data_IF_908321299725
#
_entry.id   IF_908321299725
#
_cell.length_a   1.000
_cell.length_b   1.000
_cell.length_c   1.000
_cell.angle_alpha   90.00
_cell.angle_beta   90.00
_cell.angle_gamma   90.00
#
_symmetry.space_group_name_H-M   'P 1'
#
loop_
_entity.id
_entity.type
_entity.pdbx_description
1 polymer ?
#
# COMPACT_ATOMS: atom_id res chain seq x y z
N UNK A 1 -8.02 -49.33 -33.50
CA UNK A 1 -9.44 -49.46 -32.70
C UNK A 1 -9.44 -48.50 -31.38
N UNK A 2 -10.66 -48.26 -30.96
CA UNK A 2 -11.45 -47.37 -29.89
C UNK A 2 -10.18 -46.85 -29.03
N UNK A 3 -10.82 -45.44 -29.00
CA UNK A 3 -11.37 -44.47 -28.59
C UNK A 3 -10.84 -43.72 -27.07
N UNK A 4 -10.65 -43.00 -27.00
CA UNK A 4 -11.37 -41.45 -26.37
C UNK A 4 -11.45 -41.84 -24.70
N UNK A 5 -11.31 -40.33 -24.34
CA UNK A 5 -12.40 -39.94 -23.45
C UNK A 5 -11.58 -38.51 -23.18
N UNK A 6 -11.71 -37.21 -23.59
CA UNK A 6 -11.59 -35.95 -23.43
C UNK A 6 -13.22 -35.86 -22.33
N UNK A 7 -12.76 -35.24 -21.01
CA UNK A 7 -13.78 -34.55 -20.35
C UNK A 7 -13.47 -33.20 -21.05
N UNK A 8 -14.43 -32.93 -21.75
CA UNK A 8 -14.79 -30.98 -22.11
C UNK A 8 -15.48 -30.60 -20.62
N UNK A 9 -15.19 -29.69 -20.06
CA UNK A 9 -16.09 -28.86 -18.98
C UNK A 9 -16.33 -27.34 -20.39
N UNK A 10 -17.62 -27.75 -21.22
CA UNK A 10 -17.71 -26.05 -21.92
C UNK A 10 -18.62 -25.30 -20.40
N UNK A 11 -17.68 -24.95 -20.03
CA UNK A 11 -18.16 -23.22 -19.58
C UNK A 11 -18.44 -22.21 -20.54
N UNK A 12 -20.04 -22.46 -20.57
CA UNK A 12 -21.00 -21.11 -21.31
C UNK A 12 -20.10 -20.44 -21.03
N UNK A 13 -18.91 -19.75 -21.43
CA UNK A 13 -18.76 -18.34 -20.55
C UNK A 13 -19.58 -17.44 -21.82
N UNK A 14 -20.84 -16.43 -21.95
CA UNK A 14 -21.12 -15.52 -22.69
C UNK A 14 -19.95 -14.46 -23.41
N UNK A 15 -19.70 -14.98 -24.72
CA UNK A 15 -19.07 -14.80 -25.55
C UNK A 15 -18.78 -13.04 -25.76
N UNK A 16 -17.70 -12.16 -24.96
CA UNK A 16 -17.76 -10.86 -25.07
C UNK A 16 -17.81 -10.28 -26.06
N UNK A 17 -18.66 -9.35 -26.68
CA UNK A 17 -18.32 -9.04 -28.29
C UNK A 17 -17.29 -8.08 -28.43
N UNK A 18 -16.33 -8.08 -29.21
CA UNK A 18 -15.02 -7.52 -29.86
C UNK A 18 -14.88 -6.07 -28.87
N UNK A 19 -14.38 -5.74 -27.79
CA UNK A 19 -14.24 -4.33 -27.53
C UNK A 19 -12.70 -4.11 -27.76
N UNK A 20 -12.59 -2.30 -27.98
CA UNK A 20 -11.50 -1.83 -27.96
C UNK A 20 -11.42 -1.12 -27.19
N UNK A 21 -9.91 -0.60 -26.31
CA UNK A 21 -9.82 0.08 -25.03
C UNK A 21 -9.34 1.23 -25.64
N UNK A 22 -9.34 2.19 -25.34
CA UNK A 22 -8.82 3.69 -25.56
C UNK A 22 -7.60 3.90 -24.59
N UNK A 23 -6.69 4.60 -24.88
CA UNK A 23 -5.13 4.11 -23.84
C UNK A 23 -5.04 5.76 -23.53
N UNK A 24 -5.03 7.21 -24.98
CA UNK A 24 -4.55 7.91 -24.86
C UNK A 24 -5.33 8.98 -25.06
N UNK A 25 -5.40 10.11 -23.83
CA UNK A 25 -6.12 11.58 -23.43
C UNK A 25 -6.59 11.77 -25.23
N UNK A 26 -6.07 12.10 -25.98
CA UNK A 26 -5.82 12.88 -27.39
C UNK A 26 -7.10 11.56 -28.05
N UNK A 27 -6.81 10.48 -28.32
CA UNK A 27 -7.69 9.67 -28.51
C UNK A 27 -9.24 9.39 -27.46
N UNK A 28 -8.90 9.84 -26.48
CA UNK A 28 -10.52 9.94 -25.35
C UNK A 28 -10.93 11.09 -25.94
N UNK A 29 -10.55 12.12 -26.16
CA UNK A 29 -11.50 13.44 -26.83
C UNK A 29 -11.48 13.46 -27.80
N UNK A 30 -10.78 12.96 -28.64
CA UNK A 30 -10.94 12.70 -30.31
C UNK A 30 -12.41 11.62 -30.18
N UNK A 31 -12.59 11.06 -29.73
CA UNK A 31 -13.74 9.55 -29.51
C UNK A 31 -14.61 9.48 -28.72
N UNK A 32 -14.67 11.22 -27.40
CA UNK A 32 -15.55 11.12 -26.68
C UNK A 32 -17.26 11.31 -27.22
N UNK A 33 -17.51 11.91 -27.99
CA UNK A 33 -18.27 12.37 -28.78
C UNK A 33 -19.28 10.69 -29.31
N UNK A 34 -18.00 9.79 -29.89
CA UNK A 34 -18.80 8.79 -29.76
C UNK A 34 -19.46 7.28 -28.96
N UNK A 35 -18.17 7.63 -27.77
CA UNK A 35 -18.54 6.74 -26.80
C UNK A 35 -19.34 6.93 -25.73
N UNK A 36 -19.11 8.39 -25.50
CA UNK A 36 -20.25 8.87 -24.73
C UNK A 36 -21.84 9.62 -24.53
N UNK A 37 -22.42 9.02 -24.33
CA UNK A 37 -23.87 9.86 -24.34
C UNK A 37 -23.51 11.49 -23.38
N UNK A 38 -22.66 12.70 -24.08
CA UNK A 38 -22.33 13.65 -23.89
C UNK A 38 -22.75 14.84 -24.37
N UNK A 39 -23.55 14.96 -24.45
CA UNK A 39 -24.35 16.55 -24.60
C UNK A 39 -24.60 16.66 -26.63
N UNK A 40 -25.44 16.59 -27.04
CA UNK A 40 -26.15 16.79 -28.11
C UNK A 40 -25.43 17.95 -28.83
N UNK A 41 -24.66 18.22 -29.69
CA UNK A 41 -24.87 19.37 -30.38
C UNK A 41 -25.40 20.30 -30.58
N UNK A 42 -26.81 20.32 -30.36
CA UNK A 42 -28.25 21.38 -30.06
C UNK A 42 -28.25 21.61 -28.24
N UNK A 43 -27.72 21.29 -27.53
CA UNK A 43 -27.68 21.98 -26.30
C UNK A 43 -26.57 23.06 -25.94
N UNK A 44 -27.32 24.06 -26.90
CA UNK A 44 -27.09 25.73 -26.80
C UNK A 44 -26.54 26.36 -25.66
N UNK A 45 -26.86 25.92 -24.50
CA UNK A 45 -27.24 26.44 -23.11
C UNK A 45 -25.69 26.19 -22.83
N UNK A 46 -24.91 24.91 -22.89
CA UNK A 46 -23.28 25.25 -22.65
C UNK A 46 -22.20 25.60 -23.76
N UNK A 47 -23.04 25.88 -24.92
CA UNK A 47 -22.05 26.91 -26.13
C UNK A 47 -21.77 28.29 -25.30
N UNK A 48 -22.25 28.50 -24.59
CA UNK A 48 -21.99 29.87 -23.84
C UNK A 48 -20.60 29.79 -23.19
N UNK A 49 -19.94 28.95 -22.91
CA UNK A 49 -18.45 28.63 -22.42
C UNK A 49 -17.66 28.70 -23.38
N UNK A 50 -17.69 28.17 -24.84
CA UNK A 50 -17.09 28.62 -25.54
C UNK A 50 -16.61 29.96 -26.24
N UNK A 51 -17.34 30.65 -25.81
CA UNK A 51 -17.10 32.38 -25.76
C UNK A 51 -15.86 32.77 -25.32
N UNK A 52 -14.76 32.00 -25.07
CA UNK A 52 -13.23 31.96 -24.59
C UNK A 52 -12.40 32.27 -26.41
N UNK A 53 -12.99 33.13 -27.13
CA UNK A 53 -12.53 33.62 -28.75
C UNK A 53 -11.18 34.80 -28.41
N UNK A 54 -10.98 35.05 -27.32
CA UNK A 54 -10.14 36.36 -26.91
C UNK A 54 -8.86 35.99 -25.50
N UNK A 55 -7.80 35.87 -26.70
CA UNK A 55 -6.17 35.79 -25.52
C UNK A 55 -6.18 34.23 -25.15
N UNK A 56 -6.37 33.13 -25.78
CA UNK A 56 -5.53 32.18 -25.10
C UNK A 56 -3.98 32.65 -25.26
N UNK A 57 -3.44 33.16 -24.29
CA UNK A 57 -2.36 32.59 -23.63
C UNK A 57 -2.05 31.53 -23.06
N UNK A 58 -1.51 30.95 -24.19
CA UNK A 58 -0.43 29.41 -24.15
C UNK A 58 -0.81 28.90 -22.81
N UNK A 59 -1.85 27.94 -22.41
CA UNK A 59 -2.08 27.15 -21.39
C UNK A 59 -0.70 26.64 -21.18
N UNK A 60 0.09 26.40 -20.64
CA UNK A 60 1.59 25.04 -20.89
C UNK A 60 0.65 23.74 -20.37
N UNK A 61 -0.74 23.55 -20.49
CA UNK A 61 -1.66 22.51 -19.65
C UNK A 61 -1.40 21.46 -21.24
N UNK A 62 -1.78 22.20 -22.62
CA UNK A 62 -1.66 21.63 -23.48
C UNK A 62 -0.46 21.18 -23.92
N UNK A 63 0.46 21.25 -23.82
CA UNK A 63 1.85 21.41 -24.03
C UNK A 63 1.84 19.87 -23.31
N UNK A 64 1.66 19.72 -21.78
CA UNK A 64 2.21 18.81 -20.60
C UNK A 64 1.17 17.96 -21.10
N UNK A 65 0.24 17.74 -22.00
CA UNK A 65 -0.90 16.13 -22.01
C UNK A 65 -0.38 16.41 -23.46
N UNK A 66 0.57 16.75 -24.03
CA UNK A 66 0.77 16.28 -25.78
C UNK A 66 -0.49 16.44 -26.40
N UNK A 67 -1.39 17.72 -26.34
CA UNK A 67 -2.25 17.89 -26.98
C UNK A 67 -2.14 18.82 -27.78
N UNK A 68 -1.31 18.09 -29.28
CA UNK A 68 -1.51 18.92 -30.27
C UNK A 68 -3.14 18.16 -30.49
N UNK A 69 -3.56 19.54 -30.32
CA UNK A 69 -4.95 19.63 -30.92
C UNK A 69 -5.26 20.02 -32.19
N UNK A 70 -4.71 19.13 -33.11
CA UNK A 70 -4.86 19.25 -34.50
C UNK A 70 -5.28 18.40 -35.16
N UNK A 71 -6.92 18.33 -35.67
CA UNK A 71 -6.88 19.27 -36.54
C UNK A 71 -8.12 20.12 -36.32
N UNK A 72 -8.26 21.72 -36.42
CA UNK A 72 -9.31 21.90 -36.81
C UNK A 72 -10.78 21.50 -37.72
N UNK A 73 -11.70 20.76 -36.93
CA UNK A 73 -13.38 20.50 -37.60
C UNK A 73 -12.70 19.29 -37.86
N UNK A 74 -12.08 18.01 -37.70
CA UNK A 74 -12.16 16.97 -37.90
C UNK A 74 -13.46 16.30 -37.46
N UNK A 75 -14.62 16.30 -37.94
CA UNK A 75 -16.13 15.63 -37.53
C UNK A 75 -15.11 14.06 -38.10
N UNK A 76 -15.59 12.88 -36.79
CA UNK A 76 -15.12 11.70 -37.05
C UNK A 76 -16.65 10.55 -37.11
N UNK A 77 -17.28 10.53 -37.96
CA UNK A 77 -18.52 9.42 -37.93
C UNK A 77 -17.99 8.07 -37.26
N UNK A 78 -18.99 7.59 -36.42
CA UNK A 78 -18.51 6.20 -36.43
C UNK A 78 -17.81 5.32 -37.14
N UNK A 79 -18.08 5.55 -38.73
CA UNK A 79 -17.31 4.15 -39.35
C UNK A 79 -16.20 4.83 -39.71
N UNK A 80 -15.64 6.42 -39.07
CA UNK A 80 -14.39 6.77 -39.25
C UNK A 80 -13.49 6.09 -38.33
N UNK A 81 -13.94 5.83 -37.05
CA UNK A 81 -13.87 5.16 -35.64
C UNK A 81 -13.35 3.72 -36.11
N UNK A 82 -14.11 2.61 -36.49
CA UNK A 82 -14.64 1.29 -36.34
C UNK A 82 -13.42 1.50 -37.75
N UNK A 83 -13.24 2.14 -39.11
CA UNK A 83 -11.59 2.30 -40.07
C UNK A 83 -10.43 2.08 -39.29
N UNK A 84 -10.37 2.99 -38.55
CA UNK A 84 -9.03 3.17 -37.63
C UNK A 84 -8.79 2.06 -36.60
N UNK A 85 -10.33 1.60 -35.84
CA UNK A 85 -9.78 0.34 -34.89
C UNK A 85 -9.69 -1.22 -35.54
N UNK A 86 -10.52 -1.17 -36.74
CA UNK A 86 -10.44 -2.66 -37.11
C UNK A 86 -9.51 -3.00 -38.49
N UNK A 87 -8.19 -3.34 -38.63
CA UNK A 87 -7.13 -2.74 -39.85
C UNK A 87 -7.74 -3.33 -40.77
N UNK A 88 -8.27 -4.55 -40.82
CA UNK A 88 -8.81 -5.19 -41.62
C UNK A 88 -10.64 -4.90 -42.65
N UNK A 89 -11.10 -3.79 -42.20
CA UNK A 89 -12.40 -3.12 -42.37
C UNK A 89 -12.01 -2.72 -43.54
N UNK A 90 -10.96 -2.39 -44.07
CA UNK A 90 -10.87 -1.87 -45.59
C UNK A 90 -11.06 -2.88 -46.57
N UNK A 91 -10.79 -3.72 -46.45
CA UNK A 91 -11.42 -5.07 -46.81
C UNK A 91 -12.87 -4.92 -47.48
N UNK A 92 -13.65 -4.96 -46.72
CA UNK A 92 -15.10 -4.64 -46.56
C UNK A 92 -15.11 -3.72 -47.85
N UNK A 93 -15.17 -2.54 -47.62
CA UNK A 93 -15.26 -1.53 -48.37
C UNK A 93 -14.59 -1.60 -50.23
N UNK A 94 -13.43 -2.65 -50.30
CA UNK A 94 -12.59 -2.66 -51.22
C UNK A 94 -13.61 -3.89 -52.37
N UNK A 95 -14.72 -4.28 -51.95
CA UNK A 95 -15.37 -5.48 -52.14
C UNK A 95 -16.71 -5.17 -51.95
N UNK A 96 -17.00 -3.57 -51.98
CA UNK A 96 -18.40 -2.83 -51.44
C UNK A 96 -19.48 -3.85 -50.87
N UNK A 97 -18.49 -4.51 -49.68
CA UNK A 97 -19.26 -5.36 -48.98
C UNK A 97 -19.86 -4.49 -47.46
N UNK A 98 -20.98 -4.60 -46.86
CA UNK A 98 -21.20 -3.78 -45.75
C UNK A 98 -21.67 -4.83 -44.33
N UNK A 99 -21.56 -4.08 -43.26
CA UNK A 99 -21.52 -5.36 -41.87
C UNK A 99 -22.64 -5.58 -41.57
N UNK A 100 -23.77 -6.56 -42.01
CA UNK A 100 -24.83 -7.02 -41.51
C UNK A 100 -25.29 -6.07 -39.95
N UNK A 101 -26.61 -5.68 -39.87
CA UNK A 101 -26.64 -4.99 -38.64
C UNK A 101 -26.78 -6.03 -37.36
N UNK A 102 -26.46 -6.80 -38.01
CA UNK A 102 -26.92 -8.38 -36.80
C UNK A 102 -25.75 -8.81 -36.00
N UNK A 103 -24.51 -8.82 -36.79
CA UNK A 103 -23.11 -8.55 -36.53
C UNK A 103 -22.48 -7.37 -35.29
N UNK A 104 -23.01 -6.45 -36.16
CA UNK A 104 -22.34 -5.03 -35.86
C UNK A 104 -23.56 -3.75 -35.08
N UNK A 105 -22.96 -3.69 -34.10
CA UNK A 105 -23.96 -2.03 -33.43
C UNK A 105 -23.52 -0.77 -33.27
N UNK A 106 -24.45 0.50 -33.33
CA UNK A 106 -23.68 1.79 -33.11
C UNK A 106 -23.04 1.51 -32.13
N UNK A 107 -21.60 2.13 -32.26
CA UNK A 107 -20.80 2.40 -30.75
C UNK A 107 -20.91 4.01 -29.82
N UNK A 108 -22.90 4.13 -30.33
CA UNK A 108 -23.16 5.14 -29.48
C UNK A 108 -24.41 4.67 -28.56
N UNK A 109 -24.71 3.30 -29.16
CA UNK A 109 -26.02 2.85 -28.24
C UNK A 109 -25.45 1.89 -26.80
N UNK A 110 -25.55 1.77 -25.59
CA UNK A 110 -25.09 1.02 -25.00
C UNK A 110 -25.89 -0.11 -24.92
N UNK A 111 -25.15 -1.27 -25.03
CA UNK A 111 -25.34 -2.99 -25.08
C UNK A 111 -26.10 -3.45 -24.24
N UNK A 112 -27.03 -2.80 -23.93
CA UNK A 112 -27.96 -3.48 -23.38
C UNK A 112 -29.10 -4.19 -23.73
N UNK A 113 -29.08 -5.47 -24.35
CA UNK A 113 -30.04 -6.59 -24.34
C UNK A 113 -30.18 -6.94 -26.10
N UNK A 114 -29.13 -6.33 -27.05
CA UNK A 114 -29.53 -7.08 -28.16
C UNK A 114 -28.29 -8.48 -28.26
N UNK A 115 -28.70 -9.59 -28.95
CA UNK A 115 -28.35 -11.18 -29.39
C UNK A 115 -27.76 -10.37 -30.48
N UNK A 116 -26.33 -9.60 -30.21
CA UNK A 116 -25.41 -9.89 -31.53
C UNK A 116 -25.08 -11.44 -32.14
N UNK A 117 -24.43 -11.40 -33.44
CA UNK A 117 -24.87 -13.15 -33.15
C UNK A 117 -23.18 -12.89 -33.13
N UNK A 118 -22.80 -14.01 -33.21
CA UNK A 118 -21.38 -14.15 -32.23
C UNK A 118 -20.55 -14.68 -33.48
N UNK A 119 -19.87 -13.64 -33.76
CA UNK A 119 -18.67 -13.42 -34.73
C UNK A 119 -17.32 -12.59 -34.36
N UNK A 120 -16.47 -13.76 -33.81
CA UNK A 120 -14.89 -13.58 -33.24
C UNK A 120 -14.15 -12.51 -34.11
N UNK A 121 -14.36 -12.14 -34.83
CA UNK A 121 -13.40 -11.33 -35.93
C UNK A 121 -13.14 -9.53 -35.16
N UNK A 122 -12.46 -9.86 -34.16
CA UNK A 122 -11.84 -8.45 -33.92
C UNK A 122 -10.81 -7.61 -34.75
N UNK A 123 -11.05 -7.75 -36.38
CA UNK A 123 -10.02 -7.82 -37.05
C UNK A 123 -10.76 -6.61 -38.59
N UNK A 124 -11.92 -7.07 -38.35
CA UNK A 124 -13.00 -6.74 -39.13
C UNK A 124 -14.43 -6.04 -38.46
N UNK A 125 -14.48 -6.41 -36.98
CA UNK A 125 -16.34 -5.66 -35.88
C UNK A 125 -15.50 -5.34 -35.23
N UNK A 126 -16.30 -4.48 -34.51
CA UNK A 126 -16.25 -3.26 -33.57
C UNK A 126 -17.21 -2.97 -32.73
N UNK A 127 -17.97 -3.82 -31.68
CA UNK A 127 -18.98 -3.31 -31.03
C UNK A 127 -18.95 -2.28 -29.62
N UNK A 128 -17.85 -2.38 -29.27
CA UNK A 128 -17.58 -1.71 -28.22
C UNK A 128 -16.62 -0.96 -28.01
N UNK A 129 -16.46 0.26 -27.85
CA UNK A 129 -14.46 1.10 -27.22
C UNK A 129 -15.23 1.36 -25.91
N UNK A 130 -14.57 0.99 -24.95
CA UNK A 130 -14.25 1.53 -23.58
C UNK A 130 -13.02 2.26 -23.32
N UNK A 131 -12.92 3.39 -22.58
CA UNK A 131 -12.22 3.41 -21.90
C UNK A 131 -10.96 2.92 -20.80
N UNK A 132 -10.33 2.23 -20.60
CA UNK A 132 -9.14 1.47 -19.66
C UNK A 132 -9.26 2.06 -18.58
N UNK A 133 -10.09 2.05 -17.57
CA UNK A 133 -10.00 2.31 -15.76
C UNK A 133 -8.76 2.88 -15.53
N UNK A 134 -8.90 3.87 -15.05
CA UNK A 134 -7.61 4.44 -14.40
C UNK A 134 -7.08 5.26 -15.53
N UNK A 135 -7.43 5.74 -16.69
CA UNK A 135 -6.66 7.00 -18.04
C UNK A 135 -6.36 7.93 -17.33
N UNK A 136 -7.91 8.49 -16.58
CA UNK A 136 -7.84 10.17 -15.76
C UNK A 136 -6.77 10.15 -15.03
N UNK A 137 -6.85 9.14 -13.82
CA UNK A 137 -5.55 8.97 -12.67
C UNK A 137 -4.38 9.07 -13.49
N UNK A 138 -3.61 7.91 -14.42
CA UNK A 138 -2.74 8.52 -14.62
C UNK A 138 -2.49 9.62 -15.64
N UNK A 139 -3.49 10.24 -16.48
CA UNK A 139 -3.19 11.62 -16.70
C UNK A 139 -3.02 12.78 -16.10
N UNK A 140 -3.73 12.56 -15.06
CA UNK A 140 -3.94 14.01 -13.39
C UNK A 140 -2.66 13.96 -12.43
N UNK A 141 -1.85 12.31 -12.50
CA UNK A 141 -1.23 12.02 -11.60
C UNK A 141 0.26 12.82 -12.35
N UNK A 142 0.45 12.35 -14.11
CA UNK A 142 1.22 13.22 -14.58
C UNK A 142 1.65 14.54 -15.02
N UNK A 143 0.16 15.52 -14.88
CA UNK A 143 0.20 16.24 -14.73
C UNK A 143 0.90 17.01 -13.16
N UNK A 144 -0.21 16.46 -12.37
CA UNK A 144 1.00 17.05 -11.09
C UNK A 144 2.48 16.78 -10.76
N UNK A 145 2.37 15.61 -11.13
CA UNK A 145 4.19 15.20 -11.07
C UNK A 145 4.81 16.34 -12.07
N UNK A 146 4.43 16.69 -13.32
CA UNK A 146 5.53 17.73 -14.23
C UNK A 146 5.15 18.93 -13.70
N UNK A 147 4.22 19.40 -12.95
CA UNK A 147 4.26 20.64 -12.44
C UNK A 147 4.72 20.81 -11.19
N UNK A 148 4.46 19.64 -10.50
CA UNK A 148 5.83 19.50 -9.12
C UNK A 148 7.10 19.92 -9.20
N UNK A 149 7.36 19.62 -10.28
CA UNK A 149 8.92 19.60 -10.69
C UNK A 149 9.32 20.89 -11.04
N UNK A 150 8.60 21.42 -12.12
CA UNK A 150 8.58 23.09 -12.45
C UNK A 150 8.96 23.90 -11.00
N UNK A 151 7.69 23.82 -10.02
CA UNK A 151 7.32 24.36 -9.31
C UNK A 151 8.59 25.16 -8.11
N UNK A 152 8.76 26.30 -7.89
CA UNK A 152 9.41 26.93 -6.49
C UNK A 152 9.06 26.79 -5.38
N UNK A 153 7.59 26.74 -5.64
CA UNK A 153 6.61 26.47 -4.18
C UNK A 153 6.13 25.46 -3.96
N UNK A 154 6.94 24.19 -4.12
CA UNK A 154 6.63 22.80 -3.52
C UNK A 154 5.52 22.35 -2.42
N UNK A 155 5.93 23.31 -1.37
CA UNK A 155 4.73 23.26 0.21
C UNK A 155 3.88 23.64 -0.53
N UNK A 156 3.50 25.31 -1.03
CA UNK A 156 2.28 25.33 -1.11
C UNK A 156 1.60 24.62 -2.21
N UNK A 157 2.18 23.83 -3.42
CA UNK A 157 1.90 23.48 -4.05
C UNK A 157 0.74 22.22 -3.94
N UNK A 158 1.86 21.28 -3.10
CA UNK A 158 1.36 19.86 -2.62
C UNK A 158 0.28 20.05 -1.49
N UNK A 159 0.43 21.36 -0.92
CA UNK A 159 -1.00 21.66 0.14
C UNK A 159 -2.12 21.80 -0.11
N UNK A 160 -2.40 22.64 -1.31
CA UNK A 160 -3.55 23.31 -2.40
C UNK A 160 -3.75 21.98 -3.23
N UNK A 161 -2.73 21.07 -3.67
CA UNK A 161 -3.43 19.74 -4.75
C UNK A 161 -4.40 18.80 -4.08
N UNK A 162 -3.43 18.37 -2.40
CA UNK A 162 -4.21 17.85 -1.52
C UNK A 162 -5.08 18.07 -1.16
N UNK A 163 -5.93 19.04 -0.71
CA UNK A 163 -6.84 19.97 -0.34
C UNK A 163 -7.97 19.68 -1.27
N UNK A 164 -7.68 19.98 -3.10
CA UNK A 164 -8.49 19.84 -3.73
C UNK A 164 -8.50 17.94 -3.99
N UNK A 165 -7.50 17.24 -3.78
CA UNK A 165 -7.52 15.41 -4.04
C UNK A 165 -8.63 14.78 -2.89
N UNK A 166 -8.39 15.37 -1.49
CA UNK A 166 -9.03 14.98 -0.74
C UNK A 166 -11.35 15.49 -0.87
N UNK A 167 -11.34 16.44 -1.88
CA UNK A 167 -12.48 17.07 -2.38
C UNK A 167 -13.22 16.06 -3.47
N UNK A 168 -12.63 15.51 -4.20
CA UNK A 168 -12.82 14.55 -5.44
C UNK A 168 -12.95 13.16 -5.53
N UNK A 169 -12.52 12.67 -3.70
CA UNK A 169 -12.63 11.14 -3.91
C UNK A 169 -11.66 10.57 -4.71
N UNK A 170 -10.57 11.02 -4.63
CA UNK A 170 -9.71 10.54 -5.92
C UNK A 170 -8.98 8.77 -5.39
N UNK A 171 -8.99 8.17 -6.20
CA UNK A 171 -8.31 7.14 -5.72
C UNK A 171 -7.08 6.67 -5.69
N UNK A 172 -6.70 7.32 -6.99
CA UNK A 172 -4.82 7.12 -7.79
C UNK A 172 -4.37 7.89 -7.11
N UNK A 173 -3.99 8.59 -6.53
CA UNK A 173 -2.77 9.64 -5.84
C UNK A 173 -1.13 9.03 -6.17
N UNK A 174 -0.64 8.11 -6.40
CA UNK A 174 0.70 7.79 -5.94
C UNK A 174 1.71 8.78 -6.08
N UNK A 175 1.58 9.66 -7.13
CA UNK A 175 2.42 10.36 -7.69
C UNK A 175 2.92 11.50 -5.90
N UNK A 176 1.80 11.33 -5.59
CA UNK A 176 2.12 12.59 -5.09
C UNK A 176 2.14 12.32 -3.49
N UNK A 177 1.68 11.00 -3.21
CA UNK A 177 1.98 10.52 -2.27
C UNK A 177 3.27 10.29 -2.16
N UNK A 178 3.99 9.48 -3.18
CA UNK A 178 5.33 9.68 -3.19
C UNK A 178 6.13 10.73 -3.03
N UNK A 179 6.66 11.23 -3.66
CA UNK A 179 7.17 12.44 -4.35
C UNK A 179 6.64 13.59 -3.15
N UNK A 180 5.47 14.02 -3.00
CA UNK A 180 4.68 15.10 -2.21
C UNK A 180 5.15 15.13 -1.16
N UNK A 181 5.16 13.86 -0.01
CA UNK A 181 5.51 13.35 1.11
C UNK A 181 7.14 13.21 1.24
N UNK A 182 7.68 13.32 0.15
CA UNK A 182 9.43 13.12 0.38
C UNK A 182 9.89 14.94 0.10
N UNK A 183 8.96 15.67 -0.70
CA UNK A 183 9.40 17.18 -0.29
C UNK A 183 8.78 17.70 0.56
N UNK A 184 7.60 17.84 1.27
CA UNK A 184 7.73 17.61 2.38
C UNK A 184 8.56 17.70 3.79
N UNK A 185 8.74 16.18 3.66
CA UNK A 185 9.64 15.74 5.19
C UNK A 185 10.92 16.78 4.90
N UNK A 186 11.41 17.24 3.59
CA UNK A 186 12.69 17.71 3.64
C UNK A 186 12.70 18.91 3.88
N UNK A 187 11.89 19.70 3.30
CA UNK A 187 11.57 20.98 2.62
C UNK A 187 10.68 21.73 4.06
N UNK A 188 9.30 21.01 4.45
CA UNK A 188 8.73 21.92 5.45
C UNK A 188 9.28 21.34 7.09
N UNK A 189 9.34 22.80 7.49
CA UNK A 189 9.26 22.49 8.90
C UNK A 189 8.16 22.38 9.59
N UNK A 190 6.44 23.00 9.37
CA UNK A 190 5.84 22.89 9.66
C UNK A 190 4.82 21.45 9.83
N UNK A 191 4.83 20.54 11.50
CA UNK A 191 4.54 19.42 11.30
C UNK A 191 2.48 19.33 11.14
N UNK A 192 2.06 20.13 11.39
CA UNK A 192 1.03 20.40 10.95
C UNK A 192 0.53 20.32 9.65
N UNK A 193 1.46 21.17 8.76
CA UNK A 193 1.12 20.80 7.33
C UNK A 193 1.02 19.46 6.73
N UNK A 194 2.15 18.73 7.39
CA UNK A 194 2.79 17.54 7.68
C UNK A 194 1.72 16.53 7.60
N UNK A 195 0.76 16.78 8.58
CA UNK A 195 -0.31 16.33 9.47
C UNK A 195 -1.53 16.42 8.37
N UNK A 196 -1.72 17.44 7.72
CA UNK A 196 -3.06 17.46 7.38
C UNK A 196 -3.09 16.70 5.82
N UNK A 197 -1.33 16.63 5.37
CA UNK A 197 -1.11 15.64 3.74
C UNK A 197 -1.40 14.23 4.08
N UNK A 198 -0.93 13.70 5.36
CA UNK A 198 -1.00 12.47 5.75
C UNK A 198 -2.38 11.97 6.16
N UNK A 199 -3.22 12.61 6.75
CA UNK A 199 -5.09 12.26 6.76
C UNK A 199 -5.34 12.56 5.27
N UNK A 200 -5.33 13.86 4.60
CA UNK A 200 -6.03 13.52 3.42
C UNK A 200 -5.47 12.65 2.34
N UNK A 201 -4.61 12.12 2.77
CA UNK A 201 -4.02 11.54 1.41
C UNK A 201 -3.87 9.63 2.26
N UNK A 202 -4.91 9.38 3.37
CA UNK A 202 -5.13 7.91 3.91
C UNK A 202 -4.42 6.78 3.64
N UNK A 203 -3.18 7.10 4.06
CA UNK A 203 -2.27 6.15 4.12
C UNK A 203 -2.07 5.15 5.04
N UNK A 204 -2.07 4.03 4.72
CA UNK A 204 -2.05 2.52 5.08
C UNK A 204 -0.58 1.82 5.35
N UNK A 205 -1.09 1.64 6.40
CA UNK A 205 0.04 0.78 6.98
C UNK A 205 1.33 0.17 6.44
N UNK A 206 0.84 -0.61 5.23
CA UNK A 206 2.06 -1.13 4.00
C UNK A 206 2.53 0.13 3.67
N UNK A 207 1.52 1.30 3.20
CA UNK A 207 2.56 2.17 2.38
C UNK A 207 3.33 2.58 3.41
N UNK A 208 3.49 2.94 4.64
CA UNK A 208 4.63 3.95 5.71
C UNK A 208 5.98 2.60 5.32
N UNK A 209 5.38 1.45 5.19
CA UNK A 209 6.48 0.23 5.15
C UNK A 209 6.96 0.40 3.83
N UNK A 210 6.85 0.46 2.37
CA UNK A 210 7.27 1.00 1.82
C UNK A 210 8.12 2.15 1.55
N UNK A 211 7.95 2.91 2.49
CA UNK A 211 9.24 4.31 2.61
C UNK A 211 10.29 4.27 2.61
N UNK A 212 11.23 4.58 2.04
CA UNK A 212 13.13 5.05 2.57
C UNK A 212 12.96 5.21 4.03
N UNK A 213 13.53 4.73 4.81
CA UNK A 213 14.03 4.71 6.48
C UNK A 213 14.42 6.39 6.55
N UNK A 214 14.62 6.95 6.05
CA UNK A 214 14.89 8.41 6.21
C UNK A 214 13.59 9.16 5.86
N UNK A 215 13.01 8.63 5.23
CA UNK A 215 11.09 9.51 4.93
C UNK A 215 10.29 9.10 6.21
N UNK A 216 10.74 8.05 6.48
CA UNK A 216 9.79 6.81 7.50
C UNK A 216 9.79 8.01 9.26
N UNK A 217 11.23 7.84 9.44
CA UNK A 217 12.10 8.69 10.48
C UNK A 217 11.21 10.00 10.56
N UNK A 218 11.63 10.73 9.58
CA UNK A 218 10.92 12.18 9.82
C UNK A 218 9.15 11.91 9.53
N UNK A 219 8.98 11.15 9.08
CA UNK A 219 7.50 11.05 9.51
C UNK A 219 6.74 10.98 10.85
N UNK A 220 7.49 9.85 11.43
CA UNK A 220 7.60 9.79 12.68
C UNK A 220 7.44 10.70 13.91
N UNK A 221 8.55 11.62 13.40
CA UNK A 221 9.02 12.83 14.01
C UNK A 221 8.20 13.79 13.88
N UNK A 222 7.54 13.98 13.02
CA UNK A 222 6.21 15.14 12.73
C UNK A 222 5.14 14.81 12.94
N UNK A 223 4.65 13.45 12.95
CA UNK A 223 3.29 13.11 13.65
C UNK A 223 3.50 12.92 14.72
N UNK A 224 4.68 12.69 15.84
CA UNK A 224 4.84 12.97 17.04
C UNK A 224 4.79 14.02 17.48
N UNK A 225 5.46 15.26 16.43
CA UNK A 225 5.70 16.61 17.19
C UNK A 225 4.39 17.65 16.72
N UNK A 226 2.98 16.58 16.34
CA UNK A 226 2.00 17.62 15.92
C UNK A 226 1.00 16.55 16.69
N UNK A 227 1.00 15.58 17.66
CA UNK A 227 0.33 15.27 18.17
C UNK A 227 -0.46 13.93 17.50
N UNK A 228 0.02 14.04 16.14
CA UNK A 228 -0.53 12.82 15.36
C UNK A 228 -0.60 11.15 15.67
N UNK A 229 -1.61 10.33 16.13
CA UNK A 229 -1.53 9.43 15.89
C UNK A 229 -1.04 8.40 14.59
N UNK A 230 -0.48 8.42 13.97
CA UNK A 230 -0.13 7.50 12.34
C UNK A 230 -1.59 6.07 12.51
N UNK A 231 -1.50 5.71 13.45
CA UNK A 231 -2.16 4.63 13.97
C UNK A 231 -3.08 4.37 14.36
N UNK A 232 -4.12 5.45 14.06
CA UNK A 232 -5.43 5.52 15.09
C UNK A 232 -6.69 5.05 13.96
N UNK A 233 -6.99 3.88 14.23
CA UNK A 233 -8.55 3.06 13.60
C UNK A 233 -8.94 3.40 12.15
N UNK A 234 -8.92 2.30 11.44
CA UNK A 234 -9.28 1.56 12.04
C UNK A 234 -8.21 0.22 11.45
N UNK A 235 -7.01 0.90 11.95
CA UNK A 235 -5.52 -0.28 11.64
C UNK A 235 -5.69 -0.87 12.78
N UNK A 236 -6.29 -2.19 12.24
CA UNK A 236 -5.92 -3.70 13.25
C UNK A 236 -4.46 -4.32 13.56
N UNK A 237 -3.80 -3.12 13.29
CA UNK A 237 -2.28 -3.77 12.95
C UNK A 237 -1.13 -2.58 14.16
N UNK A 238 -0.71 -3.44 15.26
CA UNK A 238 0.16 -2.84 15.96
C UNK A 238 1.78 -2.53 15.34
N UNK A 239 2.21 -1.29 14.70
CA UNK A 239 3.46 -1.11 14.26
C UNK A 239 4.69 -1.77 14.44
N UNK A 240 4.72 -1.91 15.84
CA UNK A 240 6.33 -2.78 15.75
C UNK A 240 5.64 -4.10 15.73
N UNK A 241 5.13 -4.85 15.77
CA UNK A 241 4.82 -6.50 15.29
C UNK A 241 4.74 -6.48 13.95
N UNK A 242 4.29 -5.16 13.38
CA UNK A 242 4.07 -5.51 11.80
C UNK A 242 5.34 -5.41 11.11
N UNK A 243 5.88 -4.40 12.04
CA UNK A 243 7.21 -4.20 11.36
C UNK A 243 8.56 -5.69 10.89
N UNK A 244 8.41 -6.36 13.02
CA UNK A 244 9.00 -7.63 12.88
C UNK A 244 8.41 -8.13 11.87
N UNK A 245 6.97 -8.67 11.41
CA UNK A 245 6.49 -9.35 10.66
C UNK A 245 7.02 -9.92 8.57
N UNK A 246 7.08 -8.41 8.84
CA UNK A 246 7.73 -7.50 7.18
C UNK A 246 9.08 -7.74 7.17
N UNK A 247 9.91 -8.45 8.66
CA UNK A 247 11.55 -8.37 8.75
C UNK A 247 12.40 -6.93 7.96
N UNK A 248 11.39 -5.63 9.36
CA UNK A 248 11.74 -4.33 8.50
C UNK A 248 12.34 -3.82 9.79
N UNK A 249 13.09 -4.77 9.88
CA UNK A 249 13.89 -4.26 11.82
C UNK A 249 14.01 -3.00 12.22
N UNK A 250 15.16 -2.43 10.78
CA UNK A 250 15.83 -1.19 11.13
C UNK A 250 14.70 -0.16 11.32
N UNK A 251 12.95 -0.35 10.60
CA UNK A 251 12.17 0.28 11.10
C UNK A 251 11.22 0.04 12.50
N UNK A 252 11.54 -1.17 12.98
CA UNK A 252 11.69 -1.66 14.14
C UNK A 252 11.88 -0.58 15.06
N UNK A 253 13.26 -0.77 15.00
CA UNK A 253 14.49 0.30 15.85
C UNK A 253 14.22 1.68 15.53
N UNK A 254 13.60 2.19 14.66
CA UNK A 254 12.99 3.64 14.57
C UNK A 254 11.68 4.07 15.57
N UNK A 255 11.13 2.54 15.69
CA UNK A 255 9.22 2.88 16.42
C UNK A 255 9.74 2.91 17.65
N UNK A 256 10.26 2.41 18.32
CA UNK A 256 11.32 1.93 19.74
C UNK A 256 11.48 3.14 19.93
N UNK A 257 11.93 4.23 19.40
CA UNK A 257 12.11 5.74 19.33
C UNK A 257 11.18 6.76 19.91
N UNK A 258 9.90 5.78 19.51
CA UNK A 258 8.72 6.87 20.01
C UNK A 258 7.54 6.13 20.53
N UNK A 259 7.43 4.89 20.44
CA UNK A 259 6.85 4.05 20.79
C UNK A 259 7.55 3.53 22.44
N UNK A 260 6.29 3.00 23.50
CA UNK A 260 7.04 2.27 24.75
C UNK A 260 7.27 0.88 24.42
N UNK A 261 5.90 0.19 24.27
CA UNK A 261 5.47 -1.07 24.46
C UNK A 261 4.57 -1.41 23.13
N UNK A 262 4.53 -2.30 22.38
CA UNK A 262 3.66 -2.90 21.37
C UNK A 262 2.65 -3.11 22.15
N UNK A 263 1.63 -3.62 21.41
CA UNK A 263 -0.10 -4.01 22.00
C UNK A 263 -0.39 -5.03 20.76
N UNK A 264 -0.73 -6.25 21.73
CA UNK A 264 -1.61 -7.35 21.05
C UNK A 264 -2.45 -6.96 19.37
N UNK A 265 -1.55 -7.70 18.80
CA UNK A 265 -2.82 -7.96 17.45
C UNK A 265 -3.30 -8.67 16.53
N UNK A 266 -4.36 -9.12 16.43
CA UNK A 266 -4.84 -10.38 15.97
C UNK A 266 -4.63 -10.94 14.92
N UNK A 267 -4.86 -9.61 13.84
CA UNK A 267 -4.27 -9.13 12.54
C UNK A 267 -3.05 -10.15 11.84
N UNK A 268 -1.59 -9.25 12.76
CA UNK A 268 -0.51 -9.65 12.82
C UNK A 268 -0.18 -11.05 13.01
N UNK A 269 -0.75 -11.71 14.33
CA UNK A 269 -0.80 -12.57 15.09
C UNK A 269 -1.10 -13.72 13.66
N UNK A 270 -2.34 -13.75 13.13
CA UNK A 270 -2.93 -14.60 12.57
C UNK A 270 -2.03 -14.40 11.04
N UNK A 271 -1.44 -13.39 10.45
CA UNK A 271 -0.53 -13.33 9.64
C UNK A 271 1.19 -14.58 9.82
N UNK A 272 1.30 -13.93 10.82
CA UNK A 272 2.95 -14.78 10.98
C UNK A 272 2.21 -16.31 11.19
N UNK A 273 1.10 -16.92 11.62
CA UNK A 273 0.56 -17.91 12.01
C UNK A 273 0.31 -18.53 10.68
N UNK A 274 -0.70 -18.04 9.67
CA UNK A 274 -0.79 -18.41 8.58
C UNK A 274 0.10 -17.91 7.55
N UNK A 275 1.74 -17.57 8.12
CA UNK A 275 2.32 -17.21 6.85
C UNK A 275 3.69 -18.68 6.50
N UNK A 276 3.10 -19.53 7.29
CA UNK A 276 3.58 -21.24 7.69
C UNK A 276 4.36 -22.07 6.74
N UNK A 277 4.60 -21.43 5.47
CA UNK A 277 5.17 -22.00 4.18
C UNK A 277 7.15 -20.98 4.77
N UNK A 278 7.25 -19.95 5.33
CA UNK A 278 8.19 -18.89 5.51
C UNK A 278 8.92 -19.55 6.81
N UNK A 279 8.57 -20.05 8.09
CA UNK A 279 8.13 -20.03 9.18
C UNK A 279 8.89 -21.58 9.40
N UNK A 280 9.03 -22.78 7.92
CA UNK A 280 9.74 -24.04 8.57
C UNK A 280 10.34 -24.14 9.09
N UNK A 281 10.66 -24.11 10.99
CA UNK A 281 11.94 -24.60 11.24
C UNK A 281 11.97 -25.99 10.80
N UNK A 282 13.37 -25.97 10.67
CA UNK A 282 13.66 -27.85 9.89
C UNK A 282 12.45 -28.59 9.00
N UNK A 283 11.72 -28.09 8.46
CA UNK A 283 10.92 -28.81 7.07
C UNK A 283 9.83 -29.11 7.88
N UNK A 284 9.35 -28.94 8.78
CA UNK A 284 7.93 -28.92 9.49
C UNK A 284 7.10 -28.29 9.34
N UNK A 285 5.93 -27.82 9.75
CA UNK A 285 4.79 -27.32 10.32
C UNK A 285 4.90 -26.79 12.08
N UNK A 286 4.79 -25.53 12.30
CA UNK A 286 4.75 -25.31 13.70
C UNK A 286 3.44 -26.02 14.22
N UNK A 287 3.81 -26.37 15.56
CA UNK A 287 2.20 -26.36 16.28
C UNK A 287 1.79 -25.42 16.67
N UNK A 288 0.43 -25.36 17.02
CA UNK A 288 -0.48 -24.43 17.53
C UNK A 288 -1.11 -24.73 18.79
N UNK A 289 -0.29 -24.65 20.12
CA UNK A 289 -0.80 -24.95 21.36
C UNK A 289 -1.64 -23.98 22.02
N UNK A 290 -1.94 -22.81 21.22
CA UNK A 290 -3.00 -21.83 21.73
C UNK A 290 -4.68 -22.44 21.33
N UNK A 291 -4.49 -23.64 20.40
CA UNK A 291 -5.85 -24.36 20.21
C UNK A 291 -5.98 -25.29 21.33
N UNK A 292 -5.15 -25.74 22.17
CA UNK A 292 -5.20 -26.45 22.80
C UNK A 292 -5.31 -26.24 24.21
N UNK A 293 -5.34 -24.86 24.08
CA UNK A 293 -5.73 -23.81 25.77
C UNK A 293 -4.32 -24.20 26.47
N UNK A 294 -2.84 -24.84 25.86
CA UNK A 294 -1.59 -24.75 26.95
C UNK A 294 -0.89 -23.06 26.83
N UNK A 295 -1.65 -22.46 25.58
CA UNK A 295 -1.11 -20.78 26.14
C UNK A 295 -1.95 -19.74 25.44
N UNK A 296 -1.78 -18.33 25.64
CA UNK A 296 -2.49 -17.11 25.39
C UNK A 296 -1.82 -17.05 23.48
N UNK A 297 -2.95 -16.34 22.91
CA UNK A 297 -2.49 -15.80 21.61
C UNK A 297 -1.66 -14.67 21.93
N UNK A 298 -1.39 -13.61 22.60
CA UNK A 298 -0.26 -12.86 22.89
C UNK A 298 1.01 -13.59 23.23
N UNK A 299 1.15 -14.40 24.23
CA UNK A 299 2.20 -15.55 24.43
C UNK A 299 2.71 -16.11 23.44
N UNK A 300 1.89 -16.86 22.74
CA UNK A 300 2.67 -17.55 21.23
C UNK A 300 2.89 -16.61 20.00
N UNK A 301 2.31 -15.46 19.88
CA UNK A 301 2.78 -14.05 18.86
C UNK A 301 4.32 -13.81 19.05
N UNK A 302 4.91 -13.71 20.61
CA UNK A 302 5.81 -13.50 21.06
C UNK A 302 7.04 -14.87 20.91
N UNK A 303 6.34 -15.94 20.75
CA UNK A 303 7.35 -16.95 20.71
C UNK A 303 7.43 -17.27 19.02
N UNK A 304 6.81 -16.89 18.24
CA UNK A 304 6.08 -17.15 17.00
C UNK A 304 7.50 -15.77 16.22
N UNK A 305 7.32 -15.07 16.97
CA UNK A 305 8.14 -13.76 16.35
C UNK A 305 9.56 -13.90 16.40
N UNK A 306 10.01 -14.74 17.71
CA UNK A 306 11.54 -15.30 18.11
C UNK A 306 12.02 -16.61 16.64
N UNK A 307 10.29 -17.19 16.86
CA UNK A 307 11.03 -18.54 15.77
C UNK A 307 10.92 -17.74 13.73
N UNK A 308 10.22 -16.54 13.87
CA UNK A 308 10.54 -16.17 12.20
C UNK A 308 11.85 -15.54 12.77
N UNK A 309 12.44 -14.74 13.19
CA UNK A 309 13.47 -14.01 13.32
C UNK A 309 14.88 -15.15 13.25
N UNK A 310 14.52 -16.19 14.00
CA UNK A 310 15.55 -17.03 13.86
C UNK A 310 15.97 -18.34 12.94
N UNK A 311 14.88 -18.02 12.06
CA UNK A 311 14.53 -18.67 10.93
C UNK A 311 15.36 -17.73 9.72
N UNK A 312 16.23 -16.46 9.76
CA UNK A 312 16.41 -15.67 8.85
C UNK A 312 17.61 -15.55 9.21
N UNK A 313 18.82 -15.05 8.53
CA UNK A 313 20.15 -14.82 9.04
C UNK A 313 20.17 -13.92 9.84
N UNK A 314 21.46 -14.32 11.02
CA UNK A 314 21.79 -14.16 12.28
C UNK A 314 21.97 -12.98 12.60
N UNK A 315 21.85 -11.96 11.82
CA UNK A 315 22.16 -10.47 12.04
C UNK A 315 21.24 -9.54 12.13
N UNK A 316 20.09 -10.19 10.94
CA UNK A 316 18.65 -8.97 10.69
C UNK A 316 18.04 -8.79 12.22
N UNK A 317 17.36 -9.14 12.69
CA UNK A 317 16.28 -9.23 13.29
C UNK A 317 16.52 -9.11 15.02
N UNK A 318 17.90 -9.75 15.03
CA UNK A 318 18.55 -9.72 16.95
C UNK A 318 18.16 -8.61 17.88
N UNK A 319 18.66 -7.32 17.09
CA UNK A 319 18.27 -5.92 17.72
C UNK A 319 17.03 -5.62 18.02
N UNK A 320 16.40 -5.84 16.94
CA UNK A 320 14.83 -5.45 16.78
C UNK A 320 13.73 -6.05 18.21
N UNK A 321 14.42 -7.85 18.33
CA UNK A 321 13.63 -8.86 19.24
C UNK A 321 14.40 -8.42 20.87
N UNK A 322 15.83 -8.06 20.65
CA UNK A 322 16.07 -7.58 21.72
C UNK A 322 15.66 -6.39 22.49
N UNK A 323 14.91 -5.03 21.47
CA UNK A 323 14.18 -4.27 22.10
C UNK A 323 12.82 -4.37 21.85
N UNK A 324 11.87 -5.34 21.38
CA UNK A 324 10.53 -6.06 21.92
C UNK A 324 10.75 -6.49 22.94
N UNK A 325 11.95 -7.18 23.59
CA UNK A 325 11.37 -8.46 24.62
C UNK A 325 12.00 -7.45 25.91
N UNK A 326 12.28 -5.93 25.37
CA UNK A 326 13.25 -4.89 26.63
C UNK A 326 11.86 -4.05 26.73
N UNK A 327 10.85 -4.00 26.21
CA UNK A 327 9.95 -2.95 26.18
C UNK A 327 8.68 -3.61 26.84
N UNK A 328 8.50 -5.10 26.49
CA UNK A 328 7.80 -5.78 27.36
C UNK A 328 7.92 -5.59 29.00
N UNK A 329 6.50 -6.07 29.96
CA UNK A 329 6.81 -6.29 31.06
C UNK A 329 6.47 -7.52 31.43
N UNK A 330 6.58 -9.02 30.40
CA UNK A 330 5.83 -10.22 30.17
C UNK A 330 7.11 -10.88 30.90
N UNK A 331 6.72 -12.29 31.59
CA UNK A 331 8.24 -13.03 31.88
C UNK A 331 8.77 -13.86 30.69
N UNK A 332 9.58 -14.49 31.19
CA UNK A 332 10.58 -14.88 29.99
C UNK A 332 9.85 -16.28 29.36
N UNK A 333 10.39 -16.35 28.02
CA UNK A 333 9.99 -17.49 27.35
C UNK A 333 10.35 -19.49 28.13
N UNK A 334 10.00 -19.89 29.04
CA UNK A 334 10.51 -21.02 29.33
C UNK A 334 10.51 -22.03 28.43
N UNK A 335 11.80 -23.17 28.73
CA UNK A 335 11.91 -24.12 27.91
C UNK A 335 10.87 -24.78 27.39
N UNK A 336 9.54 -25.21 28.11
CA UNK A 336 8.59 -26.27 27.59
C UNK A 336 7.32 -25.07 26.76
N UNK A 337 7.29 -23.91 26.90
CA UNK A 337 7.12 -22.81 26.11
C UNK A 337 7.67 -22.85 24.84
N UNK A 338 8.83 -23.06 24.63
CA UNK A 338 9.42 -23.02 23.39
C UNK A 338 9.45 -23.99 22.11
N UNK A 339 9.94 -25.17 23.61
CA UNK A 339 10.05 -26.43 22.90
C UNK A 339 8.16 -27.00 22.17
N UNK A 340 7.28 -26.34 22.85
CA UNK A 340 5.78 -26.81 22.22
C UNK A 340 5.56 -26.22 21.52
N UNK A 341 6.04 -24.67 20.43
CA UNK A 341 5.55 -24.70 19.13
C UNK A 341 6.77 -25.31 18.08
N UNK A 342 7.53 -25.90 18.72
CA UNK A 342 8.55 -26.72 17.35
C UNK A 342 8.08 -27.61 17.33
N UNK A 343 8.12 -28.06 15.62
CA UNK A 343 8.08 -29.49 15.03
C UNK A 343 8.08 -30.79 15.74
N UNK A 344 7.58 -31.20 15.95
CA UNK A 344 8.08 -32.90 16.03
C UNK A 344 8.78 -33.01 17.31
N UNK A 345 9.75 -33.56 17.23
CA UNK A 345 10.38 -34.10 18.12
C UNK A 345 12.24 -33.09 18.21
N UNK A 346 12.52 -32.66 18.52
CA UNK A 346 13.54 -31.43 17.81
C UNK A 346 14.44 -31.94 18.19
N UNK A 347 15.70 -31.62 17.49
CA UNK A 347 17.26 -32.66 17.22
C UNK A 347 17.88 -31.66 18.99
N UNK A 348 18.83 -32.08 19.72
CA UNK A 348 19.49 -31.40 20.45
C UNK A 348 20.13 -30.27 20.15
N UNK A 349 20.43 -30.21 19.00
CA UNK A 349 20.79 -28.73 18.54
C UNK A 349 20.25 -27.87 18.41
N UNK A 350 19.46 -28.18 17.78
CA UNK A 350 18.41 -27.60 17.14
C UNK A 350 17.59 -26.60 18.84
N UNK A 351 17.39 -27.42 19.50
CA UNK A 351 17.28 -27.02 20.87
C UNK A 351 18.15 -26.20 21.56
N UNK A 352 19.63 -26.33 21.62
CA UNK A 352 20.55 -25.57 22.09
C UNK A 352 20.71 -24.36 21.42
N UNK A 353 21.03 -24.36 19.90
CA UNK A 353 20.59 -23.27 18.89
C UNK A 353 19.47 -21.93 19.24
N UNK A 354 18.26 -22.45 19.50
CA UNK A 354 17.03 -21.96 19.85
C UNK A 354 17.22 -21.02 21.44
N UNK A 355 17.66 -22.12 22.28
CA UNK A 355 18.12 -21.49 23.62
C UNK A 355 19.13 -20.48 23.78
N UNK A 356 20.02 -20.95 23.23
CA UNK A 356 20.97 -19.92 23.11
C UNK A 356 20.54 -18.54 22.33
N UNK A 357 19.55 -18.76 21.28
CA UNK A 357 19.20 -17.67 20.37
C UNK A 357 18.25 -16.64 21.52
N UNK A 358 17.51 -17.51 22.25
CA UNK A 358 16.54 -16.83 23.04
C UNK A 358 17.41 -16.04 24.64
N UNK A 359 17.98 -16.64 24.74
CA UNK A 359 19.43 -16.17 25.34
C UNK A 359 19.81 -14.80 25.01
N UNK A 360 20.23 -14.70 23.72
CA UNK A 360 20.86 -13.43 23.18
C UNK A 360 19.94 -12.47 23.25
N UNK A 361 18.91 -12.71 23.23
CA UNK A 361 17.19 -11.69 22.84
C UNK A 361 16.33 -11.28 24.53
N UNK A 362 16.99 -12.14 24.68
CA UNK A 362 15.70 -11.70 26.59
C UNK A 362 17.39 -11.28 27.59
N UNK A 363 18.79 -11.70 27.33
CA UNK A 363 19.63 -11.23 28.59
C UNK A 363 19.67 -12.29 29.43
N UNK A 364 18.59 -13.60 29.65
CA UNK A 364 18.46 -14.43 30.68
C UNK A 364 18.67 -15.54 30.23
N UNK A 365 19.06 -16.52 30.84
CA UNK A 365 19.06 -18.19 30.59
C UNK A 365 17.69 -18.60 30.36
N UNK A 366 17.03 -19.65 29.80
CA UNK A 366 15.46 -20.05 29.39
C UNK A 366 15.46 -21.31 30.68
N UNK A 367 15.10 -20.74 31.41
CA UNK A 367 14.41 -21.89 32.41
C UNK A 367 13.03 -22.93 32.39
N UNK A 368 12.95 -24.11 33.13
CA UNK A 368 12.16 -25.04 32.80
C UNK A 368 10.31 -24.20 33.88
N UNK A 369 10.93 -23.53 34.72
CA UNK A 369 9.83 -22.64 35.73
C UNK A 369 9.65 -21.37 34.82
N UNK A 370 8.63 -21.08 35.52
CA UNK A 370 7.82 -19.64 34.87
C UNK A 370 8.59 -18.54 36.10
N UNK A 371 9.49 -17.57 35.63
CA UNK A 371 10.35 -16.09 36.15
C UNK A 371 9.64 -15.15 36.03
N UNK A 372 9.22 -14.35 37.13
CA UNK A 372 8.53 -13.13 36.61
C UNK A 372 9.86 -12.38 36.61
N UNK A 373 9.63 -10.93 35.59
CA UNK A 373 10.44 -10.32 35.66
C UNK A 373 11.12 -9.83 36.80
N UNK A 374 12.46 -9.53 37.28
CA UNK A 374 12.86 -8.17 38.01
C UNK A 374 12.55 -6.81 37.98
N UNK A 375 12.30 -6.65 39.10
CA UNK A 375 11.67 -5.28 39.59
C UNK A 375 12.19 -4.09 38.33
N UNK A 376 13.59 -3.81 38.17
CA UNK A 376 14.23 -3.13 37.14
C UNK A 376 12.69 -3.52 35.64
N UNK A 377 12.79 -4.36 35.23
CA UNK A 377 12.36 -3.95 33.72
C UNK A 377 10.98 -3.51 33.72
N UNK A 378 10.06 -3.86 34.74
CA UNK A 378 8.62 -3.16 35.42
C UNK A 378 9.25 -1.44 34.81
N UNK A 379 10.04 -1.20 36.16
CA UNK A 379 10.32 0.46 35.99
C UNK A 379 10.55 0.65 34.91
N UNK A 380 11.70 -0.36 33.93
CA UNK A 380 11.95 1.10 32.43
C UNK A 380 10.81 0.75 31.78
N UNK A 381 9.79 -0.17 31.65
CA UNK A 381 8.56 0.18 30.93
C UNK A 381 7.74 0.75 31.21
N UNK A 382 7.34 1.20 32.59
CA UNK A 382 6.96 2.07 33.56
C UNK A 382 7.27 3.43 32.80
N UNK A 383 8.38 3.80 33.47
CA UNK A 383 8.75 4.78 33.18
C UNK A 383 9.04 5.37 31.40
N UNK A 384 9.00 4.42 30.66
CA UNK A 384 9.00 4.81 29.07
C UNK A 384 7.72 5.29 29.03
N UNK A 385 6.64 4.19 29.50
CA UNK A 385 5.14 4.63 29.19
C UNK A 385 4.66 5.69 29.74
N UNK A 386 4.84 6.28 30.89
CA UNK A 386 4.87 7.90 31.51
C UNK A 386 5.58 8.61 30.32
N UNK A 387 6.63 8.75 30.32
CA UNK A 387 7.19 9.50 28.94
C UNK A 387 6.77 9.80 27.69
N UNK A 388 6.21 8.72 26.91
CA UNK A 388 5.54 8.44 25.95
C UNK A 388 3.81 9.58 26.14
N UNK A 389 3.15 9.51 27.41
CA UNK A 389 2.13 9.94 27.95
C UNK A 389 2.08 10.86 27.88
N UNK A 390 3.42 11.52 28.60
CA UNK A 390 3.28 12.97 29.06
C UNK A 390 3.04 14.10 27.20
N UNK A 391 2.41 13.98 26.67
CA UNK A 391 2.22 14.74 25.62
C UNK A 391 2.50 16.16 25.49
N UNK A 392 3.40 17.05 26.45
CA UNK A 392 3.51 18.18 26.37
C UNK A 392 5.00 18.50 25.46
N UNK A 393 5.72 17.55 25.50
CA UNK A 393 7.13 18.06 24.38
C UNK A 393 7.36 17.10 23.72
N UNK A 394 6.41 16.06 22.85
CA UNK A 394 6.20 16.19 21.46
C UNK A 394 7.59 15.84 20.82
N UNK A 395 8.76 14.43 21.53
CA UNK A 395 9.92 14.09 21.05
C UNK A 395 10.27 13.17 21.13
N UNK A 396 11.19 12.61 20.42
CA UNK A 396 11.86 11.16 20.51
C UNK A 396 12.42 10.98 21.91
N UNK A 397 12.33 9.39 22.65
CA UNK A 397 12.71 8.81 23.36
C UNK A 397 14.12 9.32 23.66
N UNK A 398 15.05 9.20 23.00
CA UNK A 398 16.53 9.47 22.79
C UNK A 398 16.46 10.95 23.07
N UNK A 399 16.01 11.55 22.46
CA UNK A 399 16.57 13.14 22.54
C UNK A 399 15.18 13.28 24.19
N UNK A 400 14.34 12.50 24.69
CA UNK A 400 13.67 12.94 26.04
C UNK A 400 14.81 12.55 27.59
N UNK A 401 14.92 11.59 26.82
CA UNK A 401 15.79 10.98 27.73
C UNK A 401 17.19 11.36 28.36
N UNK A 402 17.48 12.34 27.28
CA UNK A 402 19.23 12.81 26.91
C UNK A 402 19.22 14.13 27.37
N UNK A 403 17.53 14.77 27.67
CA UNK A 403 17.42 16.23 28.03
C UNK A 403 17.37 15.85 29.85
N UNK A 404 16.61 14.49 30.10
CA UNK A 404 16.44 14.60 32.09
C UNK A 404 17.96 13.91 32.35
N UNK A 405 19.01 14.88 32.03
CA UNK A 405 20.28 14.68 32.25
C UNK A 405 21.12 13.42 33.27
N UNK A 406 20.43 12.20 32.93
CA UNK A 406 20.64 11.07 34.01
C UNK A 406 22.20 10.78 33.88
N UNK A 407 22.13 10.08 35.16
CA UNK A 407 23.85 9.10 35.24
C UNK A 407 23.72 8.60 33.55
N UNK A 408 24.82 8.20 33.49
CA UNK A 408 25.14 7.50 32.22
C UNK A 408 24.76 6.42 32.13
N UNK A 409 24.85 5.51 33.44
CA UNK A 409 24.43 4.14 33.94
C UNK A 409 22.53 4.23 33.19
N UNK A 410 22.08 4.66 34.48
CA UNK A 410 20.56 4.93 34.20
C UNK A 410 20.09 5.40 32.25
N UNK A 411 20.80 6.26 31.71
CA UNK A 411 20.72 6.73 30.64
C UNK A 411 20.76 5.52 29.44
N UNK A 412 21.62 4.66 29.55
CA UNK A 412 22.18 3.55 28.85
C UNK A 412 20.73 2.82 29.17
N UNK A 413 20.33 2.53 30.47
CA UNK A 413 19.52 1.63 31.06
C UNK A 413 18.32 1.78 30.50
N UNK A 414 17.81 3.21 30.41
CA UNK A 414 16.38 3.53 29.49
C UNK A 414 16.43 3.77 27.87
N UNK A 415 17.69 3.58 27.66
CA UNK A 415 17.69 3.23 26.04
C UNK A 415 17.08 1.50 26.04
N UNK A 416 16.55 1.03 24.39
CA UNK A 416 16.18 -0.42 24.36
C UNK A 416 17.72 -0.97 24.02
N UNK A 417 18.41 0.11 22.71
CA UNK A 417 19.22 -0.47 22.26
C UNK A 417 20.17 -0.25 23.47
N UNK A 418 21.27 -0.90 23.02
CA UNK A 418 22.82 -1.23 24.14
C UNK A 418 23.18 0.28 24.19
#
# INVERSE_FOLDING_TARGET
MKRKLSYRFHSIMDEVPPIKYIFRAKSMVKYSFIVQKSLSYLDLSLCEFTKSKRSIKRLKLAHLLNLRVSEKNAIHTEEDCKKRFCINRSVLYDFHLDVSKELETSLRSPVHHQKIRSCSSEKILLNMIDYKDNIHDLCLNRIIAEVLEETEDKVKFIHTVSKLLERMNFLSNECIRVKGLAYLCFQCSDSNIIKDFLTSMNFSVEDFFHLSIHIFERILYHAHRAGYDLWTLPVHQDPIHSSICYCMFVKTEALFQYYSAPRFCEVVYNRIKNGGPSLRICGGAINFPVENGLMTEERHLLILEIALVFALPPSDGLTALQMLWRSIPDPFITFPELTSVLPGVPSPKLIEDITNFTKQITGEDVTEDYQPRRLKHYCRTTIRNILSNNNNNNMQFSTKISELRLPPAVDSYMRLQN
#
